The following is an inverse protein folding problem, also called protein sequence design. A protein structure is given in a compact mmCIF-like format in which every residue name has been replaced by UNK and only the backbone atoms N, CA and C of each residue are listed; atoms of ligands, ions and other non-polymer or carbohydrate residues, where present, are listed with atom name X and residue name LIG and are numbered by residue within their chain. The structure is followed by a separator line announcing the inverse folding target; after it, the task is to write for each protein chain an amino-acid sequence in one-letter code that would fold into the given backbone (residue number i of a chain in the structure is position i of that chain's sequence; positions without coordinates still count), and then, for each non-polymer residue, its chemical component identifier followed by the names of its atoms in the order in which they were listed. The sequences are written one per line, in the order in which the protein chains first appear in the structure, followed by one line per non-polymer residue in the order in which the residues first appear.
data_IF_636186922951
#
_entry.id   IF_636186922951
#
_cell.length_a   1.000
_cell.length_b   1.000
_cell.length_c   1.000
_cell.angle_alpha   90.00
_cell.angle_beta   90.00
_cell.angle_gamma   90.00
#
_symmetry.space_group_name_H-M   'P 1'
#
loop_
_entity.id
_entity.type
_entity.pdbx_description
1 polymer ?
#
# COMPACT_ATOMS: atom_id res chain seq x y z
N UNK A 1 8.53 -16.70 2.84
CA UNK A 1 10.14 -16.78 3.55
C UNK A 1 10.89 -17.73 2.41
N UNK A 2 11.27 -17.36 1.26
CA UNK A 2 12.44 -17.45 0.05
C UNK A 2 13.52 -16.94 0.21
N UNK A 3 14.68 -17.88 0.36
CA UNK A 3 16.23 -17.30 0.66
C UNK A 3 16.76 -18.21 -0.43
N UNK A 4 17.55 -17.99 -1.57
CA UNK A 4 18.89 -18.91 -1.74
C UNK A 4 19.98 -18.82 -1.31
N UNK A 5 20.22 -20.10 -0.77
CA UNK A 5 21.83 -20.48 0.01
C UNK A 5 22.64 -20.87 -0.80
N UNK A 6 22.56 -20.59 -2.00
CA UNK A 6 23.90 -21.26 -3.01
C UNK A 6 25.17 -20.51 -2.50
N UNK A 7 25.17 -19.26 -1.44
CA UNK A 7 26.88 -19.17 -1.08
C UNK A 7 26.36 -18.92 0.43
N UNK A 8 27.46 -19.35 1.14
CA UNK A 8 27.60 -19.17 2.49
C UNK A 8 27.73 -18.33 3.52
N UNK A 9 27.55 -16.67 2.91
CA UNK A 9 27.06 -15.78 3.52
C UNK A 9 25.45 -15.33 3.44
N UNK A 10 24.81 -16.24 2.44
CA UNK A 10 23.65 -16.33 2.29
C UNK A 10 23.08 -17.36 3.44
N UNK A 11 23.81 -18.30 3.87
CA UNK A 11 23.61 -19.75 4.91
C UNK A 11 23.61 -19.00 6.60
N UNK A 12 24.66 -17.90 6.64
CA UNK A 12 24.43 -17.16 7.82
C UNK A 12 23.78 -16.22 7.71
N UNK A 13 22.90 -15.67 6.83
CA UNK A 13 21.94 -14.72 6.89
C UNK A 13 20.82 -15.33 7.26
N UNK A 14 20.34 -16.63 6.63
CA UNK A 14 19.20 -17.50 7.07
C UNK A 14 19.11 -18.13 8.47
N UNK A 15 20.59 -18.47 8.91
CA UNK A 15 20.32 -18.80 10.35
C UNK A 15 20.13 -17.50 10.83
N UNK A 16 20.70 -16.19 10.96
CA UNK A 16 20.44 -15.58 11.31
C UNK A 16 18.91 -14.80 11.57
N UNK A 17 18.06 -14.84 10.26
CA UNK A 17 16.78 -14.82 10.03
C UNK A 17 16.08 -15.77 10.99
N UNK A 18 16.87 -16.99 10.83
CA UNK A 18 15.87 -18.05 11.73
C UNK A 18 15.62 -17.35 13.24
N UNK A 19 16.80 -17.02 13.84
CA UNK A 19 17.54 -17.00 15.04
C UNK A 19 16.83 -15.72 15.82
N UNK A 20 16.60 -14.79 14.84
CA UNK A 20 15.79 -13.48 15.41
C UNK A 20 14.32 -13.55 15.11
N UNK A 21 14.05 -14.91 14.52
CA UNK A 21 12.57 -14.94 14.40
C UNK A 21 11.90 -14.68 13.46
N UNK A 22 12.59 -13.64 12.43
CA UNK A 22 12.12 -13.05 11.02
C UNK A 22 11.50 -14.08 10.13
N UNK A 23 12.03 -15.66 10.49
CA UNK A 23 10.78 -16.59 9.56
C UNK A 23 9.78 -16.97 10.05
N UNK A 24 9.81 -17.06 12.26
CA UNK A 24 8.54 -17.54 12.39
C UNK A 24 7.52 -16.52 11.92
N UNK A 25 8.14 -15.45 12.41
CA UNK A 25 7.02 -14.15 11.93
C UNK A 25 6.35 -13.85 11.08
N UNK A 26 7.23 -14.69 9.50
CA UNK A 26 6.33 -14.66 8.12
C UNK A 26 5.50 -16.04 8.20
N UNK A 27 5.61 -16.81 9.25
CA UNK A 27 4.02 -17.57 8.45
C UNK A 27 2.89 -17.64 8.71
N UNK A 28 2.70 -17.34 7.47
CA UNK A 28 0.92 -17.32 7.09
C UNK A 28 -0.34 -18.04 8.01
N UNK A 29 0.32 -19.09 8.85
CA UNK A 29 -0.28 -19.82 9.58
C UNK A 29 -0.77 -19.12 11.37
N UNK A 30 0.21 -18.00 11.49
CA UNK A 30 0.25 -17.37 12.36
C UNK A 30 -0.19 -15.81 12.47
N UNK A 31 -0.99 -15.13 12.74
CA UNK A 31 -1.96 -14.10 12.75
C UNK A 31 -0.61 -13.16 12.21
N UNK A 32 -0.79 -12.08 11.16
CA UNK A 32 0.21 -11.16 11.13
C UNK A 32 -0.48 -9.30 11.37
N UNK A 33 0.30 -8.89 11.52
CA UNK A 33 -0.10 -6.84 11.48
C UNK A 33 0.34 -6.43 10.00
N UNK A 34 -0.65 -5.74 9.58
CA UNK A 34 -0.20 -5.24 7.99
C UNK A 34 0.32 -3.48 8.33
N UNK A 35 0.23 -2.98 7.25
CA UNK A 35 0.36 -1.75 7.08
C UNK A 35 0.02 -1.62 5.52
N UNK A 36 -1.22 -1.17 5.83
CA UNK A 36 -2.09 -1.06 4.30
C UNK A 36 -1.42 0.68 3.70
N UNK A 37 -1.21 0.99 2.62
CA UNK A 37 -0.25 1.76 2.33
C UNK A 37 -1.45 2.21 1.03
N UNK A 38 -1.88 3.47 1.05
CA UNK A 38 -2.34 4.06 -0.82
C UNK A 38 -1.13 4.43 -1.56
N UNK A 39 -1.44 4.29 -2.34
CA UNK A 39 -0.01 4.59 -3.57
C UNK A 39 0.05 6.37 -3.99
N UNK A 40 -0.74 6.66 -4.42
CA UNK A 40 -0.65 8.01 -4.71
C UNK A 40 -0.67 9.07 -3.93
N UNK A 41 -0.01 9.74 -3.48
CA UNK A 41 0.21 10.55 -2.55
C UNK A 41 0.41 10.60 -1.14
N UNK A 42 1.32 8.90 -1.17
CA UNK A 42 1.75 8.31 -0.03
C UNK A 42 3.44 7.55 -0.32
N UNK A 43 3.08 6.71 -1.35
CA UNK A 43 4.63 5.82 -1.54
C UNK A 43 5.00 7.07 -3.08
N UNK A 44 4.11 7.02 -3.72
CA UNK A 44 5.06 8.50 -5.15
C UNK A 44 3.86 9.74 -4.95
N UNK A 45 4.75 10.58 -5.46
CA UNK A 45 4.13 12.00 -5.75
C UNK A 45 2.97 11.67 -6.51
N UNK A 46 1.82 12.42 -6.19
CA UNK A 46 0.50 12.94 -6.80
C UNK A 46 0.54 13.29 -7.87
N UNK A 47 0.55 13.17 -9.34
CA UNK A 47 0.64 14.17 -10.35
C UNK A 47 -1.00 14.09 -10.96
N UNK A 48 -1.97 14.18 -9.85
CA UNK A 48 -3.09 13.86 -10.68
C UNK A 48 -3.79 13.06 -11.40
N UNK A 49 -3.28 12.23 -11.97
CA UNK A 49 -3.66 10.72 -12.39
C UNK A 49 -2.20 9.93 -13.17
N UNK A 50 -1.53 8.96 -12.18
CA UNK A 50 -0.42 8.66 -13.00
C UNK A 50 -0.52 7.44 -14.39
N UNK A 51 -0.53 7.66 -15.36
CA UNK A 51 -0.93 6.68 -16.47
C UNK A 51 -0.03 6.27 -17.12
N UNK A 52 1.26 6.39 -17.23
CA UNK A 52 2.60 5.85 -17.39
C UNK A 52 3.23 5.86 -16.74
N UNK A 53 4.13 4.43 -16.83
CA UNK A 53 5.47 4.33 -16.07
C UNK A 53 6.24 5.15 -15.67
N UNK A 54 6.77 6.10 -16.79
CA UNK A 54 7.76 7.37 -16.76
C UNK A 54 7.48 8.67 -15.68
N UNK A 55 5.94 8.58 -15.36
CA UNK A 55 5.39 9.50 -14.29
C UNK A 55 5.57 8.68 -13.05
N UNK A 56 6.01 7.96 -12.68
CA UNK A 56 6.08 7.31 -11.48
C UNK A 56 7.51 7.88 -10.89
N UNK A 57 7.21 8.69 -9.50
CA UNK A 57 8.35 9.47 -8.97
C UNK A 57 8.02 9.11 -7.26
N UNK A 58 8.68 8.43 -6.79
CA UNK A 58 8.66 8.31 -4.80
C UNK A 58 9.19 8.84 -4.30
N UNK A 59 8.54 9.09 -3.28
CA UNK A 59 8.35 10.21 -1.85
C UNK A 59 10.32 9.99 -1.81
N UNK A 60 10.94 10.47 -1.22
CA UNK A 60 12.54 10.48 -0.85
C UNK A 60 12.53 9.35 0.18
N UNK A 61 11.46 9.22 0.86
CA UNK A 61 11.20 8.41 2.30
C UNK A 61 10.60 7.38 1.91
N UNK A 62 9.84 6.91 0.65
CA UNK A 62 8.82 6.14 0.77
C UNK A 62 9.93 4.55 1.24
N UNK A 63 10.98 4.67 0.54
CA UNK A 63 11.98 3.34 0.46
C UNK A 63 12.17 2.68 1.91
N UNK A 64 12.70 3.70 2.72
CA UNK A 64 13.35 3.80 4.42
C UNK A 64 12.17 3.25 4.82
N UNK A 65 11.01 3.46 4.88
CA UNK A 65 9.76 3.52 5.46
C UNK A 65 9.45 2.21 4.93
N UNK A 66 9.38 1.92 3.92
CA UNK A 66 8.92 0.79 3.74
C UNK A 66 9.72 -0.73 4.45
N UNK A 67 11.16 -0.56 4.01
CA UNK A 67 11.98 -1.23 5.04
C UNK A 67 12.18 -1.34 6.42
N UNK A 68 11.48 0.01 7.31
CA UNK A 68 11.48 -0.15 8.45
C UNK A 68 10.52 -0.90 8.93
N UNK A 69 9.08 -0.82 8.34
CA UNK A 69 8.11 -1.11 8.30
C UNK A 69 8.14 -3.11 8.07
N UNK A 70 8.56 -3.59 6.98
CA UNK A 70 8.88 -4.80 7.34
C UNK A 70 10.20 -5.22 8.07
N UNK A 71 11.21 -4.29 8.85
CA UNK A 71 12.07 -4.90 10.35
C UNK A 71 11.33 -5.10 10.95
N UNK A 72 9.97 -4.08 11.34
CA UNK A 72 8.96 -4.37 12.55
C UNK A 72 8.20 -5.61 12.32
N UNK A 73 8.34 -6.41 11.15
CA UNK A 73 7.76 -7.60 10.90
C UNK A 73 6.08 -7.29 10.30
N UNK A 74 5.69 -6.42 9.71
CA UNK A 74 4.66 -5.89 9.35
C UNK A 74 4.45 -6.42 7.74
N UNK A 75 3.20 -6.89 7.62
CA UNK A 75 3.15 -6.53 6.12
C UNK A 75 2.82 -6.16 5.59
N UNK A 76 3.26 -5.28 4.54
CA UNK A 76 3.18 -4.14 3.33
C UNK A 76 2.30 -4.56 2.22
N UNK A 77 1.21 -3.92 2.08
CA UNK A 77 0.13 -3.57 1.51
C UNK A 77 -0.49 -3.00 0.67
N UNK A 78 -0.07 -2.47 -0.64
CA UNK A 78 -0.48 -1.17 -1.42
C UNK A 78 -1.43 -1.40 -1.59
N UNK A 79 -2.52 -0.41 -1.40
CA UNK A 79 -4.24 -0.51 -1.49
C UNK A 79 -4.45 0.69 -2.24
N UNK A 80 -5.04 0.67 -3.92
CA UNK A 80 -5.15 1.99 -4.37
C UNK A 80 -6.27 1.98 -5.54
N UNK A 81 -6.79 3.12 -5.60
CA UNK A 81 -7.71 3.56 -6.98
C UNK A 81 -7.41 3.70 -8.03
N UNK A 82 -7.30 3.46 -8.88
CA UNK A 82 -6.44 3.45 -10.03
C UNK A 82 -7.69 3.55 -10.98
N UNK A 83 -8.56 4.54 -11.01
CA UNK A 83 -9.99 5.52 -12.10
C UNK A 83 -9.25 5.42 -13.34
N UNK A 84 -7.74 5.42 -13.72
CA UNK A 84 -7.64 5.38 -15.24
C UNK A 84 -7.52 4.86 -15.82
N UNK A 85 -7.95 3.57 -15.72
CA UNK A 85 -8.43 2.77 -16.62
C UNK A 85 -10.10 2.54 -16.71
N UNK A 86 -11.03 2.99 -15.72
CA UNK A 86 -12.29 3.49 -16.14
C UNK A 86 -12.49 4.53 -17.15
N UNK A 87 -11.63 5.61 -17.02
CA UNK A 87 -11.78 6.81 -17.65
C UNK A 87 -10.97 6.62 -19.04
N UNK A 88 -10.20 5.33 -19.41
CA UNK A 88 -9.54 5.16 -20.95
C UNK A 88 -8.84 5.73 -21.31
N UNK A 89 -7.84 6.07 -20.00
CA UNK A 89 -6.37 7.15 -20.29
C UNK A 89 -5.48 5.72 -19.90
N UNK A 90 -5.78 4.72 -19.66
CA UNK A 90 -5.02 3.81 -19.86
C UNK A 90 -5.49 2.60 -19.50
N UNK A 91 -4.90 0.82 -19.93
CA UNK A 91 -5.43 -0.30 -19.83
C UNK A 91 -4.74 -1.11 -18.53
N UNK A 92 -5.20 -2.04 -18.55
CA UNK A 92 -5.03 -3.10 -17.00
C UNK A 92 -3.60 -2.91 -17.42
N UNK A 93 -2.61 -3.62 -18.47
CA UNK A 93 -1.43 -3.55 -18.60
C UNK A 93 -0.65 -2.47 -18.31
N UNK A 94 -1.14 -1.18 -18.64
CA UNK A 94 -0.32 0.00 -18.59
C UNK A 94 -0.51 -0.09 -16.95
N UNK A 95 -1.24 0.19 -16.27
CA UNK A 95 -1.78 -0.24 -14.82
C UNK A 95 -0.76 -1.01 -14.27
N UNK A 96 -0.14 -2.36 -14.51
CA UNK A 96 -0.02 -3.43 -14.33
C UNK A 96 2.08 -2.94 -14.35
N UNK A 97 2.13 -1.82 -15.26
CA UNK A 97 3.33 -1.51 -16.11
C UNK A 97 3.78 -0.39 -15.10
N UNK A 98 2.84 0.63 -14.70
CA UNK A 98 3.16 1.28 -13.46
C UNK A 98 3.16 0.93 -12.26
N UNK A 99 2.84 -0.41 -12.15
CA UNK A 99 3.15 -0.74 -10.70
C UNK A 99 4.94 -1.72 -10.89
N UNK A 100 5.10 -1.87 -11.81
CA UNK A 100 6.11 -2.79 -12.17
C UNK A 100 7.28 -1.53 -12.28
N UNK A 101 7.21 -0.19 -12.48
CA UNK A 101 7.96 0.50 -12.16
C UNK A 101 8.24 1.07 -10.87
N UNK A 102 6.72 0.99 -9.94
CA UNK A 102 7.56 1.53 -8.80
C UNK A 102 7.60 0.09 -7.75
N UNK A 103 8.04 -1.29 -7.92
CA UNK A 103 8.31 -2.36 -8.14
C UNK A 103 9.96 -2.25 -7.90
N UNK A 104 10.23 -1.59 -9.00
CA UNK A 104 11.47 -1.91 -9.85
C UNK A 104 12.70 -0.22 -9.17
N UNK A 105 11.87 0.80 -8.66
CA UNK A 105 12.56 1.76 -7.88
C UNK A 105 12.62 1.53 -6.45
N UNK A 106 11.46 0.62 -5.81
CA UNK A 106 11.73 0.14 -4.19
C UNK A 106 13.15 -0.60 -4.74
N UNK A 107 12.95 -1.41 -5.16
CA UNK A 107 14.25 -2.61 -5.09
C UNK A 107 15.53 -1.96 -5.63
N UNK A 108 15.50 -1.09 -6.03
CA UNK A 108 16.69 -0.44 -6.78
C UNK A 108 17.78 -0.08 -5.54
N UNK A 109 16.76 0.48 -4.49
CA UNK A 109 17.41 0.40 -2.81
C UNK A 109 17.09 -0.53 -2.07
N UNK A 110 16.62 -1.74 -2.23
CA UNK A 110 16.65 -2.95 -1.50
C UNK A 110 15.17 -3.15 -0.69
N UNK A 111 13.94 -2.64 -1.26
CA UNK A 111 12.74 -2.23 -0.54
C UNK A 111 11.60 -3.04 -1.72
N UNK A 112 10.43 -3.74 -0.85
CA UNK A 112 9.36 -4.68 -1.83
C UNK A 112 8.21 -4.53 -0.95
N UNK A 113 7.20 -4.57 -1.70
CA UNK A 113 5.93 -4.62 -1.03
C UNK A 113 5.32 -6.18 -1.42
N UNK A 114 4.77 -6.43 -0.31
CA UNK A 114 4.39 -7.76 -0.17
C UNK A 114 2.91 -7.93 -1.60
N UNK A 115 2.32 -6.95 -1.55
CA UNK A 115 1.34 -7.14 -2.58
C UNK A 115 0.85 -5.73 -3.00
N UNK A 116 0.18 -5.56 -4.01
CA UNK A 116 -0.11 -4.14 -4.48
C UNK A 116 -1.69 -5.00 -5.02
N UNK A 117 -2.86 -3.90 -4.48
CA UNK A 117 -4.47 -4.43 -4.46
C UNK A 117 -4.73 -3.04 -5.05
N UNK A 118 -5.50 -3.25 -6.73
CA UNK A 118 -5.92 -1.78 -7.20
C UNK A 118 -7.11 -2.07 -7.42
N UNK A 119 -8.16 -1.28 -7.82
CA UNK A 119 -9.42 -0.64 -7.86
C UNK A 119 -9.44 0.00 -9.48
N UNK A 120 -9.66 -0.90 -10.34
CA UNK A 120 -9.54 -0.29 -11.75
C UNK A 120 -11.36 0.22 -11.93
N UNK A 121 -12.23 0.24 -11.06
CA UNK A 121 -13.55 1.27 -11.27
C UNK A 121 -14.27 2.56 -11.06
N UNK A 122 -14.78 2.83 -11.45
CA UNK A 122 -15.52 4.43 -11.36
C UNK A 122 -16.50 4.26 -11.53
N UNK A 123 -17.91 4.43 -10.87
CA UNK A 123 -18.80 4.59 -11.41
C UNK A 123 -19.23 6.20 -11.68
N UNK A 124 -18.88 6.59 -11.71
CA UNK A 124 -19.07 8.14 -12.32
C UNK A 124 -19.03 8.18 -13.73
N UNK A 125 -19.88 8.70 -14.45
CA UNK A 125 -20.13 8.89 -16.02
C UNK A 125 -19.55 10.33 -16.12
N UNK A 126 -19.16 10.33 -17.61
CA UNK A 126 -19.51 11.92 -18.21
C UNK A 126 -17.76 11.95 -18.90
N UNK A 127 -16.91 10.71 -19.50
CA UNK A 127 -15.80 11.56 -19.34
C UNK A 127 -15.54 10.79 -20.90
N UNK A 128 -15.06 11.56 -21.97
CA UNK A 128 -14.87 11.30 -23.37
C UNK A 128 -14.88 10.03 -23.22
N UNK A 129 -13.61 9.42 -23.23
CA UNK A 129 -12.69 7.45 -23.58
C UNK A 129 -13.40 6.86 -22.51
N UNK A 130 -14.36 7.09 -21.43
CA UNK A 130 -14.78 6.04 -20.34
C UNK A 130 -14.82 4.47 -21.15
N UNK A 131 -14.50 3.45 -20.22
CA UNK A 131 -14.53 2.22 -20.68
C UNK A 131 -16.15 1.72 -19.85
N UNK A 132 -16.79 1.38 -20.24
CA UNK A 132 -18.48 0.72 -19.73
C UNK A 132 -18.29 -0.25 -19.08
N UNK A 133 -17.18 -1.14 -18.83
CA UNK A 133 -16.85 -1.93 -18.36
C UNK A 133 -16.19 -2.07 -17.03
N UNK A 134 -15.84 -0.92 -16.52
CA UNK A 134 -15.02 -0.89 -15.43
C UNK A 134 -16.10 0.82 -14.82
N UNK A 135 -17.10 1.06 -15.53
CA UNK A 135 -17.91 2.08 -15.21
C UNK A 135 -19.20 1.87 -14.13
N UNK A 136 -19.07 1.21 -12.92
CA UNK A 136 -19.71 -0.01 -12.58
C UNK A 136 -19.30 0.27 -10.37
N UNK A 137 -20.28 0.12 -10.23
CA UNK A 137 -20.05 -0.13 -8.03
C UNK A 137 -19.15 -1.17 -7.93
N UNK A 138 -17.90 -1.46 -7.62
CA UNK A 138 -17.75 -2.76 -6.69
C UNK A 138 -17.12 -2.56 -5.17
N UNK A 139 -16.52 -3.64 -4.90
CA UNK A 139 -16.68 -3.78 -3.61
C UNK A 139 -15.21 -3.31 -3.32
N UNK A 140 -14.27 -3.35 -4.03
CA UNK A 140 -12.75 -2.69 -3.90
C UNK A 140 -12.62 -1.69 -3.67
N UNK A 141 -13.27 -0.48 -4.73
CA UNK A 141 -13.01 0.64 -4.44
C UNK A 141 -13.02 1.22 -3.62
N UNK A 142 -12.53 1.98 -2.51
CA UNK A 142 -12.03 2.86 -1.58
C UNK A 142 -13.22 4.01 -1.65
N UNK A 143 -14.01 4.18 -0.71
CA UNK A 143 -13.71 4.31 0.79
C UNK A 143 -14.51 2.59 1.02
N UNK A 144 -14.81 1.67 0.30
CA UNK A 144 -15.24 0.19 0.49
C UNK A 144 -13.37 -0.50 0.97
N UNK A 145 -13.99 -1.26 2.04
CA UNK A 145 -12.92 -2.49 2.50
C UNK A 145 -12.21 -3.22 1.92
N UNK A 146 -13.15 -3.75 0.61
CA UNK A 146 -12.58 -4.60 -0.14
C UNK A 146 -11.12 -5.17 0.02
N UNK A 147 -10.22 -4.25 -0.90
CA UNK A 147 -9.27 -4.55 -0.98
C UNK A 147 -7.97 -4.81 0.06
N UNK A 148 -8.64 -4.12 1.43
CA UNK A 148 -8.22 -4.39 2.69
C UNK A 148 -8.39 -6.16 3.32
N UNK A 149 -9.82 -6.06 2.95
CA UNK A 149 -10.09 -7.29 3.54
C UNK A 149 -9.50 -8.45 3.16
N UNK A 150 -9.66 -8.43 1.31
CA UNK A 150 -9.49 -9.57 0.60
C UNK A 150 -7.48 -9.72 0.84
N UNK A 151 -6.72 -8.95 1.47
CA UNK A 151 -5.59 -9.10 1.55
C UNK A 151 -5.28 -9.37 3.21
N UNK A 152 -6.49 -9.22 4.08
CA UNK A 152 -6.17 -9.89 5.36
C UNK A 152 -6.52 -11.19 5.48
N UNK A 153 -7.90 -11.53 4.36
CA UNK A 153 -8.05 -13.05 4.21
C UNK A 153 -6.76 -13.58 3.73
N UNK A 154 -5.84 -12.70 2.83
CA UNK A 154 -4.68 -13.99 2.48
C UNK A 154 -3.45 -13.77 2.99
N UNK A 155 -3.22 -13.07 3.58
CA UNK A 155 -2.01 -13.06 4.53
C UNK A 155 -2.62 -13.23 6.45
N UNK A 156 -3.33 -13.61 6.28
CA UNK A 156 -3.96 -14.00 7.93
C UNK A 156 -3.90 -12.95 8.54
N UNK A 157 -4.14 -11.40 8.40
CA UNK A 157 -3.55 -10.34 9.14
C UNK A 157 -4.87 -9.76 9.78
N UNK A 158 -4.50 -9.38 11.02
CA UNK A 158 -5.06 -8.64 12.22
C UNK A 158 -5.60 -7.23 11.96
N UNK A 159 -6.51 -6.90 11.07
CA UNK A 159 -6.94 -5.66 10.90
C UNK A 159 -6.71 -4.63 12.26
N UNK A 160 -7.02 -5.56 13.24
CA UNK A 160 -7.32 -4.27 14.54
C UNK A 160 -5.79 -4.14 15.22
N UNK A 161 -4.88 -4.79 14.74
CA UNK A 161 -3.62 -4.55 15.08
C UNK A 161 -2.58 -4.25 14.07
N UNK A 162 -3.48 -3.02 12.97
CA UNK A 162 -2.65 -3.04 11.57
C UNK A 162 -3.02 -1.81 11.62
N UNK A 163 -2.28 -1.12 10.10
CA UNK A 163 -2.72 0.37 9.82
C UNK A 163 -3.08 0.74 8.68
N UNK A 164 -3.95 1.90 8.09
CA UNK A 164 -4.38 2.28 7.07
C UNK A 164 -3.77 3.70 6.67
N UNK A 165 -2.68 3.93 5.90
CA UNK A 165 -2.31 5.16 5.59
C UNK A 165 -2.19 5.62 4.21
N UNK A 166 -3.23 6.95 4.45
CA UNK A 166 -3.60 6.95 2.81
C UNK A 166 -3.37 9.13 3.10
N UNK A 167 -3.94 9.61 2.32
CA UNK A 167 -3.51 10.99 2.04
C UNK A 167 -5.51 11.85 1.72
N UNK A 168 -6.01 11.05 1.53
CA UNK A 168 -7.65 11.08 1.40
C UNK A 168 -8.97 10.51 2.17
N UNK A 169 -9.77 11.42 2.31
CA UNK A 169 -10.68 10.51 3.13
C UNK A 169 -11.41 9.40 3.09
N UNK A 170 -10.98 8.81 1.43
CA UNK A 170 -11.17 7.46 1.24
C UNK A 170 -10.47 6.34 1.79
N UNK A 171 -9.67 6.69 1.91
CA UNK A 171 -8.25 6.10 2.71
C UNK A 171 -9.13 5.50 4.23
N UNK A 172 -9.03 6.75 5.01
CA UNK A 172 -9.54 6.64 6.57
C UNK A 172 -10.38 5.85 6.50
N UNK A 173 -11.72 6.35 5.52
CA UNK A 173 -12.93 5.35 5.90
C UNK A 173 -12.99 3.96 5.43
N UNK A 174 -11.49 3.65 4.50
CA UNK A 174 -11.89 2.08 3.79
C UNK A 174 -11.00 1.74 5.22
N UNK A 175 -10.03 2.18 6.17
CA UNK A 175 -9.40 2.20 7.24
C UNK A 175 -10.01 1.79 7.93
N UNK A 176 -11.00 2.30 8.53
CA UNK A 176 -12.02 2.22 9.76
C UNK A 176 -12.98 1.18 9.37
N UNK A 177 -13.33 1.14 8.08
CA UNK A 177 -14.00 0.07 7.57
C UNK A 177 -13.20 -1.72 7.64
N UNK A 178 -12.57 -1.30 7.74
CA UNK A 178 -11.52 -2.58 7.58
C UNK A 178 -11.28 -3.28 9.23
N UNK A 179 -11.36 -1.78 10.04
CA UNK A 179 -11.26 -2.26 11.30
C UNK A 179 -9.80 -2.20 11.68
N UNK A 180 -9.21 -1.24 10.73
CA UNK A 180 -7.89 -0.75 11.19
C UNK A 180 -7.57 0.32 11.54
N UNK A 181 -6.38 1.24 12.58
CA UNK A 181 -5.70 2.14 12.66
C UNK A 181 -5.81 3.08 11.71
N UNK A 182 -5.89 4.15 11.69
CA UNK A 182 -5.62 4.76 10.42
C UNK A 182 -4.86 5.96 10.54
N UNK A 183 -4.22 6.13 9.77
CA UNK A 183 -3.16 7.58 9.47
C UNK A 183 -3.33 8.71 8.37
N UNK A 184 -3.61 9.68 8.63
CA UNK A 184 -4.00 10.77 7.12
C UNK A 184 -2.61 11.58 7.03
N UNK A 185 -1.58 11.49 5.61
CA UNK A 185 -0.80 11.78 5.78
C UNK A 185 -0.69 13.71 5.21
N UNK A 186 -0.17 14.10 5.03
CA UNK A 186 -0.04 15.81 4.14
C UNK A 186 0.22 15.87 2.97
N UNK A 187 0.95 14.59 2.37
CA UNK A 187 0.98 14.94 1.00
C UNK A 187 -0.42 14.42 0.53
N UNK A 188 0.17 14.96 -1.00
CA UNK A 188 -1.05 14.28 -2.08
C UNK A 188 -2.09 15.56 -1.62
N UNK A 189 -2.94 14.59 -1.46
CA UNK A 189 -4.95 15.34 -1.30
C UNK A 189 -4.55 15.88 0.56
N UNK A 190 -3.85 15.35 1.27
CA UNK A 190 -3.66 15.25 2.84
C UNK A 190 -4.16 16.39 3.04
N UNK A 191 -4.00 17.70 2.54
CA UNK A 191 -4.24 19.00 3.25
C UNK A 191 -5.73 19.42 2.54
N UNK A 192 -6.44 19.16 1.97
CA UNK A 192 -8.16 18.97 1.52
C UNK A 192 -8.60 18.92 3.51
N UNK A 193 -9.46 19.83 3.56
CA UNK A 193 -10.65 20.21 4.26
C UNK A 193 -11.28 18.32 4.34
N UNK A 194 -11.47 18.07 5.35
CA UNK A 194 -12.37 16.60 5.86
C UNK A 194 -12.74 16.50 7.15
N UNK A 195 -13.80 15.77 6.71
CA UNK A 195 -14.89 15.62 8.07
C UNK A 195 -14.10 14.29 9.09
N UNK A 196 -14.00 13.52 8.52
CA UNK A 196 -13.18 12.08 8.31
C UNK A 196 -12.29 12.56 9.39
N UNK A 197 -12.26 11.59 10.76
CA UNK A 197 -11.42 12.20 11.39
C UNK A 197 -10.67 10.53 11.50
N UNK A 198 -9.19 10.62 11.53
CA UNK A 198 -8.21 9.17 11.65
C UNK A 198 -7.85 9.45 12.93
N UNK A 199 -7.13 8.18 13.35
CA UNK A 199 -6.65 7.96 14.81
C UNK A 199 -4.96 9.00 14.72
N UNK A 200 -4.43 9.37 13.50
CA UNK A 200 -3.32 10.24 13.62
C UNK A 200 -3.23 11.10 12.16
N UNK A 201 -2.91 12.28 12.92
CA UNK A 201 -1.96 12.60 11.70
C UNK A 201 -0.55 12.75 11.14
N UNK A 202 0.12 12.32 10.14
CA UNK A 202 1.94 12.47 9.98
C UNK A 202 2.23 14.00 8.64
N UNK A 203 3.29 14.43 8.55
CA UNK A 203 3.86 15.14 7.45
C UNK A 203 4.02 14.49 5.94
N UNK A 204 4.56 13.14 6.11
CA UNK A 204 4.18 12.00 4.88
C UNK A 204 4.57 10.69 5.69
N UNK A 205 5.07 9.55 4.94
CA UNK A 205 5.16 8.47 4.96
C UNK A 205 6.07 8.05 6.04
N UNK A 206 7.30 8.56 6.49
CA UNK A 206 7.87 8.70 6.80
C UNK A 206 7.65 9.09 8.37
N UNK A 207 7.18 10.34 8.71
CA UNK A 207 6.46 10.45 10.40
C UNK A 207 4.77 9.17 10.43
N UNK A 208 4.25 8.93 9.50
CA UNK A 208 3.05 7.98 9.84
C UNK A 208 4.40 6.16 10.30
N UNK A 209 5.39 6.33 9.77
CA UNK A 209 6.02 4.89 9.70
C UNK A 209 6.68 5.35 10.97
N UNK A 210 7.13 6.43 11.66
CA UNK A 210 7.70 6.21 13.10
C UNK A 210 6.51 6.56 14.07
N UNK A 211 5.23 6.76 13.52
CA UNK A 211 4.12 6.70 14.90
C UNK A 211 3.60 5.09 14.94
N UNK A 212 3.98 4.36 13.59
CA UNK A 212 3.58 3.25 13.58
C UNK A 212 4.28 2.40 14.24
N UNK A 213 5.77 2.55 14.67
CA UNK A 213 6.89 2.37 15.46
C UNK A 213 6.37 2.37 16.39
N UNK A 214 6.22 3.21 17.26
CA UNK A 214 6.11 4.09 18.72
C UNK A 214 4.85 3.43 19.23
N UNK A 215 4.10 2.88 18.19
CA UNK A 215 2.72 2.54 18.77
C UNK A 215 2.94 0.71 19.18
N UNK A 216 2.81 0.94 20.50
CA UNK A 216 2.91 -0.70 21.30
C UNK A 216 1.20 -1.19 21.18
#
# INVERSE_FOLDING_TARGET
YIKDMGKLERHEQVQADIESGLVASRNLALTQRAVFLDRDGVINIDSDLVKHPDEMVLYPDATKSIQALHSAGFVVVVVTNQSVVARGLTDLKGVEAIHARMERLLAEEGAFVDQISFCPHHPDKGYPEEVPAFKIECHCRKPKPGMLLDAASRFNIDCSNSWMVGDSERDILAGQAAGCRTIRVKTGHGLKPSTVVPDAHAAGIWEATTHILAAK
#
